data_IF_290809139449
#
_entry.id   IF_290809139449
#
_cell.length_a   1.000
_cell.length_b   1.000
_cell.length_c   1.000
_cell.angle_alpha   90.00
_cell.angle_beta   90.00
_cell.angle_gamma   90.00
#
_symmetry.space_group_name_H-M   'P 1'
#
loop_
_entity.id
_entity.type
_entity.pdbx_description
1 polymer ?
#
# COMPACT_ATOMS: atom_id res chain seq x y z
N UNK A 1 9.14 0.79 13.87
CA UNK A 1 8.84 -0.34 13.50
C UNK A 1 9.34 -1.67 14.26
N UNK A 2 10.07 -1.59 15.37
CA UNK A 2 10.56 -2.54 16.09
C UNK A 2 8.97 -2.94 17.76
N UNK A 3 8.95 -1.41 17.59
CA UNK A 3 7.30 -2.03 18.37
C UNK A 3 6.23 -2.22 18.24
N UNK A 4 6.00 -1.78 16.76
CA UNK A 4 4.61 -2.14 15.97
C UNK A 4 5.03 -3.64 16.12
N UNK A 5 6.37 -4.50 15.21
CA UNK A 5 6.01 -5.69 14.71
C UNK A 5 6.26 -6.37 16.15
N UNK A 6 6.44 -6.03 17.43
CA UNK A 6 5.73 -6.94 19.05
C UNK A 6 4.96 -6.42 19.33
N UNK A 7 4.05 -5.77 19.40
CA UNK A 7 2.36 -5.31 18.97
C UNK A 7 1.79 -6.56 18.51
N UNK A 8 1.77 -6.41 16.87
CA UNK A 8 1.17 -7.90 16.68
C UNK A 8 1.90 -9.26 16.71
N UNK A 9 3.55 -9.41 17.09
CA UNK A 9 3.81 -10.44 17.62
C UNK A 9 3.00 -11.00 18.89
N UNK A 10 3.24 -9.65 19.81
CA UNK A 10 2.29 -10.28 20.94
C UNK A 10 0.93 -10.61 20.64
N UNK A 11 0.20 -9.90 19.90
CA UNK A 11 -1.36 -9.92 19.52
C UNK A 11 -1.96 -11.13 18.69
N UNK A 12 -0.29 -11.47 17.80
CA UNK A 12 -0.75 -13.09 17.32
C UNK A 12 -0.42 -14.66 18.30
N UNK A 13 0.11 -13.89 19.71
CA UNK A 13 0.40 -15.09 20.81
C UNK A 13 -0.97 -15.25 21.35
N UNK A 14 -1.83 -13.94 21.99
CA UNK A 14 -2.82 -13.55 22.63
C UNK A 14 -3.90 -14.51 21.63
N UNK A 15 -3.95 -14.08 20.62
CA UNK A 15 -5.01 -14.81 19.74
C UNK A 15 -4.41 -16.22 19.08
N UNK A 16 -3.87 -17.03 20.03
CA UNK A 16 -3.30 -18.40 19.29
C UNK A 16 -2.89 -18.90 17.93
N UNK A 17 -2.25 -17.69 17.54
CA UNK A 17 -1.60 -18.10 16.59
C UNK A 17 -0.47 -19.10 16.42
N UNK A 18 -1.26 -20.01 15.08
CA UNK A 18 0.51 -21.38 14.74
C UNK A 18 2.14 -20.86 15.20
N UNK A 19 2.47 -21.41 16.12
CA UNK A 19 4.02 -20.86 16.70
C UNK A 19 4.85 -20.77 15.39
N UNK A 20 4.71 -21.98 13.95
CA UNK A 20 4.93 -21.51 13.00
C UNK A 20 4.91 -19.91 12.26
N UNK A 21 3.84 -19.93 12.22
CA UNK A 21 3.21 -18.90 11.49
C UNK A 21 3.83 -17.17 12.39
N UNK A 22 4.23 -17.41 13.86
CA UNK A 22 5.13 -15.99 14.58
C UNK A 22 6.10 -16.27 14.45
N UNK A 23 7.16 -17.52 14.42
CA UNK A 23 8.19 -17.57 13.70
C UNK A 23 8.64 -17.07 12.79
N UNK A 24 7.66 -17.33 11.53
CA UNK A 24 7.88 -16.94 10.29
C UNK A 24 7.95 -15.04 10.02
N UNK A 25 6.64 -14.79 11.40
CA UNK A 25 6.75 -13.39 11.34
C UNK A 25 8.13 -12.65 12.20
N UNK A 26 8.71 -13.15 12.86
CA UNK A 26 9.73 -12.74 13.77
C UNK A 26 10.98 -12.85 12.51
N UNK A 27 11.03 -13.90 11.86
CA UNK A 27 11.95 -13.59 10.82
C UNK A 27 12.08 -12.74 10.00
N UNK A 28 10.75 -12.37 9.67
CA UNK A 28 10.58 -11.17 8.41
C UNK A 28 10.75 -9.95 8.94
N UNK A 29 10.34 -9.75 10.68
CA UNK A 29 10.67 -8.76 11.27
C UNK A 29 12.13 -8.55 10.97
N UNK A 30 12.86 -9.39 11.59
CA UNK A 30 14.02 -9.46 11.53
C UNK A 30 14.82 -8.75 10.56
N UNK A 31 14.53 -9.60 9.46
CA UNK A 31 15.40 -8.97 8.01
C UNK A 31 14.63 -8.12 7.65
N UNK A 32 13.41 -7.16 7.88
CA UNK A 32 13.00 -5.90 7.54
C UNK A 32 14.07 -5.07 8.58
N UNK A 33 13.90 -5.25 10.10
CA UNK A 33 14.55 -4.76 10.74
C UNK A 33 16.28 -4.46 10.54
N UNK A 34 17.13 -5.95 10.34
CA UNK A 34 17.76 -5.74 10.14
C UNK A 34 18.47 -4.99 8.34
N UNK A 35 17.71 -4.62 7.60
CA UNK A 35 17.67 -4.38 6.02
C UNK A 35 17.59 -2.60 6.83
N UNK A 36 16.12 -2.29 7.30
CA UNK A 36 16.02 -0.97 7.63
C UNK A 36 17.31 -0.28 8.36
N UNK A 37 18.08 -1.19 9.41
CA UNK A 37 19.06 -0.61 10.23
C UNK A 37 20.45 -0.35 9.51
N UNK A 38 20.79 -1.18 8.38
CA UNK A 38 21.61 -1.26 7.51
C UNK A 38 21.81 0.03 6.27
N UNK A 39 20.42 0.37 6.25
CA UNK A 39 19.65 1.70 5.20
C UNK A 39 20.16 2.52 6.52
N UNK A 40 19.71 2.91 7.11
CA UNK A 40 19.69 3.84 8.14
C UNK A 40 20.89 4.45 8.44
N UNK A 41 21.87 3.52 9.02
CA UNK A 41 22.94 3.88 9.46
C UNK A 41 24.09 3.91 8.57
N UNK A 42 23.89 3.73 7.25
CA UNK A 42 24.58 3.91 5.90
C UNK A 42 24.52 4.97 4.64
N UNK A 43 22.91 5.35 5.31
CA UNK A 43 22.30 5.94 3.72
C UNK A 43 22.59 7.65 4.31
N UNK A 44 22.62 9.03 3.65
CA UNK A 44 22.45 10.03 3.70
C UNK A 44 20.84 10.23 4.20
N UNK A 45 20.14 10.45 5.41
CA UNK A 45 18.81 10.52 5.27
C UNK A 45 18.56 12.23 4.55
N UNK A 46 17.28 11.36 3.64
CA UNK A 46 16.47 12.96 2.50
C UNK A 46 16.36 13.79 2.96
N UNK A 47 16.71 14.91 2.42
CA UNK A 47 15.55 16.37 3.06
C UNK A 47 14.36 16.04 2.89
N UNK A 48 13.28 16.61 3.83
CA UNK A 48 11.89 16.88 3.79
C UNK A 48 11.71 17.93 2.77
N UNK A 49 11.32 17.49 2.13
CA UNK A 49 10.40 17.90 1.09
C UNK A 49 8.74 18.24 1.09
N UNK A 50 9.03 19.80 1.26
CA UNK A 50 7.26 19.98 1.74
C UNK A 50 6.35 19.83 0.87
N UNK A 51 6.99 19.94 -0.76
CA UNK A 51 5.99 19.70 -1.88
C UNK A 51 5.47 18.32 -1.74
N UNK A 52 6.15 17.76 -1.19
CA UNK A 52 5.74 15.98 -1.58
C UNK A 52 5.09 15.70 0.07
N UNK A 53 4.92 16.63 1.24
CA UNK A 53 4.41 16.29 2.09
C UNK A 53 2.72 16.73 1.97
N UNK A 54 2.35 18.18 1.51
CA UNK A 54 1.70 18.84 0.62
C UNK A 54 0.40 18.05 -0.35
N UNK A 55 1.33 17.23 -1.45
CA UNK A 55 1.02 16.65 -2.66
C UNK A 55 0.52 15.23 -1.46
N UNK A 56 1.24 14.85 -0.69
CA UNK A 56 0.49 13.62 -0.16
C UNK A 56 -0.94 13.85 0.74
N UNK A 57 -1.05 14.85 1.46
CA UNK A 57 -2.02 15.29 2.22
C UNK A 57 -3.07 15.59 1.12
N UNK A 58 -2.64 16.13 0.59
CA UNK A 58 -3.82 16.37 -0.84
C UNK A 58 -4.55 15.07 -1.51
N UNK A 59 -3.35 14.12 -1.96
CA UNK A 59 -3.78 12.92 -2.24
C UNK A 59 -4.92 12.25 -1.19
N UNK A 60 -3.94 12.06 0.08
CA UNK A 60 -4.88 11.81 1.10
C UNK A 60 -6.70 12.05 1.04
N UNK A 61 -6.62 13.30 1.06
CA UNK A 61 -8.15 14.20 0.96
C UNK A 61 -9.19 14.17 -0.83
N UNK A 62 -8.22 13.84 -1.41
CA UNK A 62 -8.56 13.27 -2.83
C UNK A 62 -9.26 11.93 -2.87
N UNK A 63 -8.87 11.04 -2.11
CA UNK A 63 -9.37 9.64 -2.01
C UNK A 63 -10.49 9.89 -0.95
N UNK A 64 -10.75 10.61 0.29
CA UNK A 64 -11.68 10.76 1.26
C UNK A 64 -12.60 11.82 0.24
N UNK A 65 -12.61 12.51 -0.75
CA UNK A 65 -13.94 13.42 -1.33
C UNK A 65 -13.96 12.07 -2.42
N UNK A 66 -13.69 11.56 -3.03
CA UNK A 66 -14.21 10.62 -4.31
C UNK A 66 -15.18 9.28 -3.16
N UNK A 67 -14.71 9.08 -2.12
CA UNK A 67 -15.43 7.79 -1.30
C UNK A 67 -16.37 8.34 -0.94
N UNK A 68 -16.22 9.59 -0.38
CA UNK A 68 -17.97 9.99 0.79
C UNK A 68 -18.70 10.55 -0.67
N UNK A 69 -18.41 10.81 -1.52
CA UNK A 69 -18.96 12.03 -2.47
C UNK A 69 -19.42 11.00 -3.83
N UNK A 70 -18.30 10.04 -4.14
CA UNK A 70 -19.35 9.60 -5.61
C UNK A 70 -19.17 8.18 -4.97
N UNK A 71 -19.30 8.00 -3.53
CA UNK A 71 -19.63 6.33 -2.88
C UNK A 71 -18.75 5.15 -3.87
N UNK A 72 -17.51 5.89 -4.13
CA UNK A 72 -15.95 4.75 -4.76
C UNK A 72 -15.80 4.05 -3.83
N UNK A 73 -15.54 2.56 -3.89
CA UNK A 73 -14.32 1.85 -3.33
C UNK A 73 -13.06 2.86 -2.92
N UNK A 74 -12.59 2.42 -1.25
CA UNK A 74 -11.19 2.82 -1.23
C UNK A 74 -10.45 2.67 -2.25
N UNK A 75 -10.25 1.19 -3.08
CA UNK A 75 -8.96 1.16 -3.38
C UNK A 75 -9.47 1.69 -5.10
N UNK A 76 -10.35 2.02 -6.18
CA UNK A 76 -10.74 2.42 -6.72
C UNK A 76 -10.16 4.36 -6.98
N UNK A 77 -11.02 4.45 -5.43
CA UNK A 77 -10.33 6.41 -5.19
C UNK A 77 -8.89 6.16 -5.34
N UNK A 78 -8.47 5.67 -4.90
CA UNK A 78 -7.02 5.37 -4.58
C UNK A 78 -5.74 5.11 -5.65
N UNK A 79 -6.37 4.47 -6.74
CA UNK A 79 -6.16 4.33 -8.10
C UNK A 79 -6.04 5.37 -8.57
N UNK A 80 -7.18 5.83 -8.70
CA UNK A 80 -7.44 6.68 -9.65
C UNK A 80 -6.61 8.52 -9.43
N UNK A 81 -7.01 8.32 -7.92
CA UNK A 81 -5.65 9.96 -7.88
C UNK A 81 -4.51 9.38 -7.94
N UNK A 82 -4.01 8.17 -7.70
CA UNK A 82 -2.31 7.53 -8.35
C UNK A 82 -2.66 7.64 -10.02
N UNK A 83 -3.41 7.36 -10.70
CA UNK A 83 -3.54 7.93 -12.14
C UNK A 83 -3.48 9.15 -12.50
N UNK A 84 -4.08 9.89 -11.82
CA UNK A 84 -4.04 11.35 -12.00
C UNK A 84 -2.78 11.78 -11.57
N UNK A 85 -1.57 11.72 -10.52
CA UNK A 85 -0.36 11.92 -9.93
C UNK A 85 0.67 11.31 -10.69
N UNK A 86 0.20 10.00 -11.40
CA UNK A 86 1.13 9.75 -12.67
C UNK A 86 0.86 9.90 -14.10
N UNK A 87 -0.12 10.61 -14.17
CA UNK A 87 -0.43 11.16 -15.68
C UNK A 87 -0.17 12.62 -15.30
N UNK A 88 -0.11 13.38 -14.28
CA UNK A 88 0.51 14.84 -13.94
C UNK A 88 1.86 14.49 -14.44
N UNK A 89 2.73 13.49 -14.06
CA UNK A 89 4.04 13.41 -14.25
C UNK A 89 4.47 13.03 -15.72
N UNK A 90 3.65 12.21 -15.81
CA UNK A 90 3.85 11.87 -17.49
C UNK A 90 3.76 12.93 -18.86
N UNK A 91 2.68 13.75 -18.57
CA UNK A 91 1.94 14.77 -19.51
C UNK A 91 3.38 16.08 -18.75
N UNK A 92 3.76 16.42 -17.64
CA UNK A 92 4.86 17.66 -17.08
C UNK A 92 6.43 17.07 -17.61
N UNK A 93 6.65 15.95 -17.86
CA UNK A 93 8.24 14.94 -18.68
C UNK A 93 9.49 15.93 -18.92
N UNK A 94 8.75 17.58 -20.04
CA UNK A 94 9.55 18.19 -20.53
C UNK A 94 9.61 19.37 -19.26
N UNK A 95 8.89 19.21 -18.00
CA UNK A 95 9.07 20.03 -16.99
C UNK A 95 9.56 19.36 -15.82
N UNK A 96 10.56 19.78 -15.38
CA UNK A 96 11.47 19.69 -14.09
C UNK A 96 10.51 19.74 -12.91
N UNK A 97 9.64 20.99 -12.85
CA UNK A 97 8.82 20.51 -12.39
C UNK A 97 7.94 19.72 -11.82
N UNK A 98 7.75 18.97 -12.51
CA UNK A 98 6.53 18.04 -12.42
C UNK A 98 7.32 16.15 -12.23
N UNK A 99 8.50 16.34 -12.30
CA UNK A 99 9.44 15.23 -11.97
C UNK A 99 9.07 15.19 -10.51
N UNK A 100 8.72 13.66 -9.97
CA UNK A 100 8.85 12.70 -8.64
C UNK A 100 7.27 12.96 -8.57
N UNK A 101 6.57 13.52 -8.87
CA UNK A 101 5.18 14.26 -8.26
C UNK A 101 4.12 12.78 -8.36
N UNK A 102 4.51 11.82 -8.60
CA UNK A 102 3.60 10.55 -8.54
C UNK A 102 3.53 9.98 -7.65
N UNK A 103 4.59 9.97 -7.12
CA UNK A 103 5.03 8.57 -5.94
C UNK A 103 4.75 9.46 -4.25
N UNK A 104 4.49 10.79 -4.25
CA UNK A 104 3.88 11.52 -2.91
C UNK A 104 2.34 11.20 -3.42
N UNK A 105 1.61 11.95 -4.19
CA UNK A 105 0.32 11.28 -4.36
C UNK A 105 0.15 10.46 -4.41
N UNK A 106 0.56 8.86 -4.77
CA UNK A 106 0.50 7.76 -5.06
C UNK A 106 0.26 7.01 -3.19
N UNK A 107 1.59 7.61 -2.37
CA UNK A 107 1.63 7.18 -1.07
C UNK A 107 0.37 7.98 -0.64
N UNK A 108 0.06 8.98 -0.40
CA UNK A 108 -0.57 9.98 0.11
C UNK A 108 -2.07 9.23 -0.03
N UNK A 109 -2.50 8.51 -1.52
CA UNK A 109 -3.64 8.16 -1.54
C UNK A 109 -4.12 6.88 -1.22
N UNK A 110 -3.06 6.11 -0.98
CA UNK A 110 -2.92 5.08 0.33
C UNK A 110 -2.97 5.38 1.73
N UNK A 111 -2.68 6.17 1.76
CA UNK A 111 -2.66 6.82 3.39
C UNK A 111 -4.65 7.05 3.62
N UNK A 112 -4.74 7.66 2.32
CA UNK A 112 -6.29 7.79 2.22
C UNK A 112 -6.96 7.10 2.17
N UNK A 113 -6.79 5.41 2.32
CA UNK A 113 -7.68 4.60 2.37
C UNK A 113 -8.16 4.15 3.32
N UNK A 114 -7.56 4.89 4.43
CA UNK A 114 -7.71 4.47 6.13
C UNK A 114 -9.31 4.71 5.99
N UNK A 115 -9.60 3.53 6.86
CA UNK A 115 -10.99 3.82 7.23
C UNK A 115 -11.58 4.62 8.53
N UNK A 116 -12.10 5.63 8.40
CA UNK A 116 -13.07 6.14 9.72
C UNK A 116 -12.99 5.48 10.54
N UNK A 117 -13.58 4.20 10.67
CA UNK A 117 -13.94 3.31 11.40
C UNK A 117 -12.47 2.95 12.23
N UNK A 118 -11.17 3.06 11.39
CA UNK A 118 -10.44 2.95 12.15
C UNK A 118 -9.59 4.14 12.56
N UNK A 119 -9.96 5.39 11.83
CA UNK A 119 -9.34 6.99 12.54
C UNK A 119 -10.31 7.86 12.94
N UNK A 120 -11.47 7.54 13.48
CA UNK A 120 -12.61 8.20 14.03
C UNK A 120 -12.92 9.49 13.15
N UNK A 121 -11.75 10.37 12.67
CA UNK A 121 -12.21 11.94 11.58
C UNK A 121 -11.33 12.04 10.50
N UNK A 122 -12.15 12.58 9.62
CA UNK A 122 -11.31 12.52 8.13
C UNK A 122 -10.15 13.40 8.10
N UNK A 123 -9.86 14.46 9.41
CA UNK A 123 -8.91 15.20 9.41
C UNK A 123 -7.49 14.35 9.91
N UNK A 124 -7.53 13.06 10.81
CA UNK A 124 -6.38 12.52 10.87
C UNK A 124 -6.07 11.34 9.97
N UNK A 125 -6.97 11.44 8.85
CA UNK A 125 -6.57 10.53 7.24
C UNK A 125 -5.70 11.28 6.58
N UNK A 126 -6.23 12.61 6.73
CA UNK A 126 -5.72 13.52 5.95
C UNK A 126 -3.83 14.01 6.53
N UNK A 127 -3.80 14.14 7.90
CA UNK A 127 -2.68 14.16 8.77
C UNK A 127 -1.39 12.89 8.35
N UNK A 128 -2.22 11.51 8.36
CA UNK A 128 -1.95 10.15 7.47
C UNK A 128 -1.13 10.55 6.59
N UNK A 129 -1.65 11.18 5.82
CA UNK A 129 -1.26 11.22 4.20
C UNK A 129 0.11 12.32 4.45
N UNK A 130 -0.10 13.25 5.21
CA UNK A 130 0.77 14.33 5.24
C UNK A 130 2.14 13.42 5.60
N UNK A 131 1.86 13.14 7.13
CA UNK A 131 2.75 11.98 7.55
C UNK A 131 3.73 11.16 6.64
N UNK A 132 2.71 10.25 5.78
CA UNK A 132 3.51 9.64 4.95
C UNK A 132 4.45 10.26 3.71
N UNK A 133 3.87 11.03 3.30
CA UNK A 133 4.58 11.88 2.48
C UNK A 133 5.85 12.58 3.48
N UNK A 134 5.99 12.90 4.56
CA UNK A 134 7.36 12.98 5.10
C UNK A 134 8.00 11.91 5.17
N UNK A 135 7.68 10.87 5.82
CA UNK A 135 8.17 9.16 5.80
C UNK A 135 9.28 8.79 4.41
N UNK A 136 8.54 9.38 3.37
CA UNK A 136 8.35 9.47 2.12
C UNK A 136 9.85 10.49 1.69
N UNK A 137 9.57 11.40 2.35
CA UNK A 137 11.16 12.09 1.82
C UNK A 137 12.56 12.02 2.84
N UNK A 138 11.84 11.35 4.03
CA UNK A 138 12.89 10.90 4.57
C UNK A 138 13.94 9.97 4.28
N UNK A 139 12.88 8.75 4.14
CA UNK A 139 13.36 7.50 3.23
C UNK A 139 13.56 7.86 1.50
N UNK A 140 13.67 9.11 1.15
CA UNK A 140 13.81 9.23 -0.71
C UNK A 140 15.03 8.08 -1.15
N UNK A 141 15.87 8.31 -0.55
CA UNK A 141 17.01 7.38 -0.76
C UNK A 141 17.44 6.21 -0.23
N UNK A 142 16.67 5.65 0.45
CA UNK A 142 16.41 4.13 1.09
C UNK A 142 15.60 3.94 0.00
N UNK A 143 15.89 2.30 -0.09
CA UNK A 143 15.35 1.36 -0.87
C UNK A 143 14.58 2.14 -1.91
N UNK A 144 15.32 2.29 -3.16
CA UNK A 144 16.07 2.92 -4.22
C UNK A 144 15.77 1.64 -4.99
N UNK A 145 14.47 1.66 -5.86
CA UNK A 145 14.26 0.30 -7.11
C UNK A 145 13.49 -0.55 -6.40
N UNK A 146 13.57 -1.06 -5.02
CA UNK A 146 12.23 -1.99 -4.49
C UNK A 146 11.04 -1.79 -4.06
N UNK A 147 10.24 -2.59 -4.92
CA UNK A 147 8.53 -2.68 -5.14
C UNK A 147 8.29 -2.35 -3.37
N UNK A 148 6.98 -1.77 -2.96
CA UNK A 148 6.15 -1.91 -1.92
C UNK A 148 6.68 -0.16 -0.85
N UNK A 149 7.80 0.43 -1.24
CA UNK A 149 8.07 1.81 -0.52
C UNK A 149 7.24 2.88 -0.51
N UNK A 150 6.06 3.03 -1.32
CA UNK A 150 5.24 3.99 -1.28
C UNK A 150 4.00 2.86 -0.52
N UNK A 151 3.34 1.43 -0.86
CA UNK A 151 2.89 1.48 0.88
C UNK A 151 3.29 1.14 2.05
N UNK A 152 4.64 1.04 2.17
CA UNK A 152 5.52 0.62 3.51
C UNK A 152 5.16 2.37 4.01
N UNK A 153 6.00 3.65 3.02
CA UNK A 153 5.98 4.72 3.80
C UNK A 153 4.72 5.28 4.13
N UNK A 154 3.21 4.87 3.60
CA UNK A 154 1.97 4.78 3.71
C UNK A 154 1.37 4.51 5.34
N UNK A 155 1.85 3.26 4.95
CA UNK A 155 1.21 2.92 6.22
C UNK A 155 2.16 3.11 7.42
N UNK A 156 3.38 3.43 7.24
CA UNK A 156 4.21 3.92 9.14
C UNK A 156 3.25 5.39 8.93
N UNK A 157 2.78 6.45 7.96
CA UNK A 157 2.28 7.55 8.01
C UNK A 157 1.30 6.71 8.92
N UNK A 158 -0.14 6.20 8.48
CA UNK A 158 -1.13 5.93 9.47
C UNK A 158 -0.76 5.32 10.74
N UNK A 159 -0.11 4.70 10.90
CA UNK A 159 0.50 3.99 12.09
C UNK A 159 0.91 5.07 13.24
N UNK A 160 1.41 6.03 12.49
CA UNK A 160 2.25 7.45 13.17
C UNK A 160 0.84 8.19 13.73
N UNK A 161 0.30 8.15 13.22
CA UNK A 161 -0.91 9.12 13.33
C UNK A 161 -2.65 7.93 14.15
N UNK A 162 -2.08 6.97 14.10
CA UNK A 162 -2.89 6.03 14.39
C UNK A 162 -2.32 5.95 16.38
N UNK A 163 -1.06 6.34 16.55
CA UNK A 163 -0.57 6.39 17.85
C UNK A 163 -0.95 7.89 18.36
N UNK A 164 -0.74 8.79 17.44
CA UNK A 164 -1.41 10.35 17.86
C UNK A 164 -3.06 10.05 18.43
N UNK A 165 -3.90 9.79 17.63
CA UNK A 165 -5.07 9.45 17.64
C UNK A 165 -5.76 8.20 18.98
N UNK A 166 -5.26 7.71 19.39
CA UNK A 166 -5.30 6.92 20.65
C UNK A 166 -4.88 7.70 21.35
N UNK A 167 -3.50 8.27 21.70
CA UNK A 167 -2.82 9.32 22.75
C UNK A 167 -4.49 10.36 22.94
N UNK A 168 -4.96 10.94 21.32
CA UNK A 168 -6.07 11.98 22.24
C UNK A 168 -7.23 11.40 21.76
N UNK A 169 -7.65 9.84 22.29
CA UNK A 169 -9.19 9.62 22.68
C UNK A 169 -10.04 9.58 21.33
N UNK A 170 -9.11 9.83 20.24
CA UNK A 170 -10.05 10.35 19.07
C UNK A 170 -9.62 9.03 17.67
N UNK A 171 -9.95 7.23 18.53
CA UNK A 171 -9.81 6.30 17.74
C UNK A 171 -11.06 6.03 17.64
N UNK A 172 -11.49 5.53 16.14
CA UNK A 172 -12.82 4.98 15.89
C UNK A 172 -12.99 3.54 16.54
N UNK A 173 -14.36 2.93 16.16
CA UNK A 173 -14.18 1.56 16.22
C UNK A 173 -13.73 0.04 15.97
N UNK A 174 -12.81 0.89 15.31
CA UNK A 174 -11.86 -0.59 14.31
C UNK A 174 -12.92 -0.77 13.02
N UNK A 175 -12.44 -1.40 11.83
CA UNK A 175 -12.93 -2.04 10.69
C UNK A 175 -12.69 -3.38 11.18
N UNK A 176 -13.77 -4.19 10.69
CA UNK A 176 -14.00 -5.82 10.66
C UNK A 176 -14.19 -6.32 8.91
N UNK A 177 -13.12 -6.98 8.95
CA UNK A 177 -12.92 -7.97 7.47
C UNK A 177 -14.16 -9.41 7.65
N UNK A 178 -14.75 -9.15 6.44
CA UNK A 178 -15.65 -10.52 6.70
C UNK A 178 -14.59 -11.84 6.06
N UNK A 179 -14.54 -13.04 6.54
CA UNK A 179 -13.18 -14.05 6.21
C UNK A 179 -13.31 -14.41 4.96
N UNK A 180 -12.12 -14.91 4.10
CA UNK A 180 -12.26 -15.02 3.01
C UNK A 180 -13.10 -16.61 3.08
N UNK A 181 -13.76 -16.70 1.31
CA UNK A 181 -14.32 -17.69 1.32
C UNK A 181 -12.88 -18.67 0.47
N UNK A 182 -13.10 -20.03 0.01
CA UNK A 182 -12.18 -20.70 -0.36
C UNK A 182 -12.63 -20.81 -1.74
N UNK A 183 -13.50 -19.81 -2.58
CA UNK A 183 -13.10 -18.86 -3.92
C UNK A 183 -12.63 -17.57 -3.82
N UNK A 184 -12.50 -17.13 -2.83
CA UNK A 184 -12.14 -15.53 -3.11
C UNK A 184 -10.66 -15.68 -2.36
N UNK A 185 -10.04 -16.85 -1.62
CA UNK A 185 -8.99 -16.97 -1.02
C UNK A 185 -7.89 -17.73 -2.74
N UNK A 186 -8.51 -18.54 -3.15
CA UNK A 186 -8.48 -18.87 -4.67
C UNK A 186 -8.02 -17.32 -5.59
N UNK A 187 -8.85 -16.65 -5.72
CA UNK A 187 -8.99 -15.62 -6.32
C UNK A 187 -7.82 -14.89 -6.04
N UNK A 188 -7.36 -14.41 -4.73
CA UNK A 188 -6.45 -13.63 -4.51
C UNK A 188 -4.80 -13.99 -4.58
N UNK A 189 -4.90 -15.39 -4.21
CA UNK A 189 -4.07 -16.41 -4.85
C UNK A 189 -3.58 -15.63 -6.14
N UNK A 190 -4.15 -16.13 -7.30
CA UNK A 190 -4.42 -15.91 -8.88
C UNK A 190 -4.13 -14.09 -9.31
N UNK A 191 -5.11 -13.61 -8.15
CA UNK A 191 -4.73 -12.05 -8.45
C UNK A 191 -3.24 -11.14 -7.94
N UNK A 192 -2.78 -12.19 -6.83
CA UNK A 192 -1.60 -11.84 -6.50
C UNK A 192 -0.74 -12.14 -6.91
N UNK A 193 -0.30 -13.48 -8.45
CA UNK A 193 0.41 -13.79 -9.12
C UNK A 193 0.41 -12.81 -10.11
N UNK A 194 -0.63 -12.65 -10.45
CA UNK A 194 -0.79 -11.87 -11.80
C UNK A 194 -0.41 -10.39 -12.34
N UNK A 195 -1.00 -9.72 -10.71
CA UNK A 195 -0.78 -8.56 -11.01
C UNK A 195 0.91 -7.99 -10.91
N UNK A 196 1.64 -8.38 -10.11
CA UNK A 196 2.93 -8.25 -10.41
C UNK A 196 3.46 -8.37 -11.51
N UNK A 197 3.53 -9.24 -12.57
CA UNK A 197 3.57 -9.44 -13.81
C UNK A 197 2.73 -8.33 -14.79
N UNK A 198 1.78 -8.01 -14.65
CA UNK A 198 0.57 -6.92 -15.64
C UNK A 198 1.51 -5.76 -14.93
N UNK A 199 1.67 -5.60 -13.54
CA UNK A 199 2.54 -3.94 -13.10
C UNK A 199 4.01 -3.70 -14.23
N UNK A 200 4.31 -5.13 -13.77
CA UNK A 200 6.37 -4.89 -14.21
C UNK A 200 6.29 -4.97 -15.99
N UNK A 201 5.28 -5.23 -16.94
CA UNK A 201 5.24 -5.26 -18.10
C UNK A 201 4.81 -3.64 -18.16
N UNK A 202 3.52 -3.20 -17.57
CA UNK A 202 3.09 -2.15 -18.10
C UNK A 202 4.43 -0.64 -17.85
N UNK A 203 4.91 -1.29 -16.24
CA UNK A 203 5.60 -0.04 -16.20
C UNK A 203 6.66 0.02 -16.85
N UNK A 204 7.87 -1.13 -17.18
CA UNK A 204 9.49 -1.05 -17.78
C UNK A 204 9.19 -1.72 -19.36
N UNK A 205 8.32 -2.25 -19.49
CA UNK A 205 8.18 -2.96 -20.66
C UNK A 205 7.56 -2.13 -21.89
N UNK A 206 6.34 -1.51 -21.62
CA UNK A 206 5.18 -0.25 -22.24
C UNK A 206 5.90 1.47 -21.73
N UNK A 207 6.71 1.39 -20.76
CA UNK A 207 7.35 2.85 -20.06
C UNK A 207 6.34 3.56 -19.65
N UNK A 208 5.32 2.83 -19.24
CA UNK A 208 4.06 3.92 -18.59
C UNK A 208 4.59 4.50 -17.42
N UNK A 209 6.01 3.83 -16.62
CA UNK A 209 6.19 4.22 -15.27
C UNK A 209 5.56 3.71 -13.80
N UNK A 210 5.88 3.37 -12.77
CA UNK A 210 5.73 2.32 -11.92
C UNK A 210 4.25 2.87 -11.49
N UNK A 211 3.57 4.01 -11.22
CA UNK A 211 2.53 4.49 -10.89
C UNK A 211 1.52 4.17 -11.76
N UNK A 212 1.15 4.63 -12.82
CA UNK A 212 0.40 4.50 -14.22
C UNK A 212 0.34 3.07 -13.91
N UNK A 213 1.52 2.19 -14.27
CA UNK A 213 1.30 0.64 -14.63
C UNK A 213 0.61 -0.33 -13.31
N UNK A 214 0.66 0.22 -12.45
CA UNK A 214 0.00 0.12 -11.23
C UNK A 214 -1.16 0.23 -11.26
N UNK A 215 -1.52 1.45 -11.11
CA UNK A 215 -2.80 2.38 -10.98
C UNK A 215 -4.38 1.74 -11.38
N UNK A 216 -3.34 1.76 -13.62
CA UNK A 216 -4.81 1.55 -14.63
C UNK A 216 -5.05 0.15 -14.23
N UNK A 217 -4.28 -0.91 -13.99
CA UNK A 217 -4.99 -2.04 -14.07
C UNK A 217 -5.87 -2.16 -13.23
N UNK A 218 -5.45 -1.51 -12.00
CA UNK A 218 -6.59 -1.66 -10.83
C UNK A 218 -7.48 -0.75 -10.86
N UNK A 219 -7.95 0.45 -11.49
CA UNK A 219 -9.07 1.05 -11.80
C UNK A 219 -9.81 -0.10 -12.34
N UNK A 220 -9.24 -0.37 -13.72
CA UNK A 220 -10.31 -1.93 -14.50
C UNK A 220 -10.73 -2.83 -13.24
N UNK A 221 -9.33 -3.76 -12.94
CA UNK A 221 -10.03 -4.50 -12.17
C UNK A 221 -10.90 -3.85 -11.19
N UNK A 222 -10.82 -3.02 -10.45
CA UNK A 222 -12.36 -2.52 -9.39
C UNK A 222 -13.81 -2.19 -9.95
N UNK A 223 -13.64 -1.68 -11.07
CA UNK A 223 -14.74 -1.35 -12.07
C UNK A 223 -15.19 -3.04 -12.21
N UNK A 224 -14.63 -3.75 -13.06
CA UNK A 224 -14.87 -4.75 -13.65
C UNK A 224 -15.44 -5.42 -12.41
N UNK A 225 -14.88 -5.66 -10.94
CA UNK A 225 -15.66 -6.35 -9.64
C UNK A 225 -16.17 -5.65 -9.42
N UNK A 226 -16.94 -4.26 -9.30
CA UNK A 226 -17.60 -3.71 -8.71
C UNK A 226 -19.31 -3.74 -9.59
N UNK A 227 -18.80 -4.27 -11.29
CA UNK A 227 -19.74 -4.76 -11.99
C UNK A 227 -20.14 -5.96 -12.20
N UNK A 228 -19.49 -7.29 -11.24
CA UNK A 228 -20.17 -8.35 -10.99
C UNK A 228 -21.62 -8.60 -10.17
N UNK A 229 -22.41 -9.31 -10.56
CA UNK A 229 -23.64 -9.90 -9.86
C UNK A 229 -23.40 -9.97 -8.27
N UNK A 230 -24.13 -9.49 -7.75
CA UNK A 230 -24.83 -10.12 -6.31
C UNK A 230 -24.73 -11.18 -6.24
N UNK A 231 -25.32 -11.93 -7.00
CA UNK A 231 -25.42 -13.80 -7.14
C UNK A 231 -24.11 -14.38 -7.09
N UNK A 232 -22.84 -13.52 -7.33
CA UNK A 232 -21.56 -14.37 -7.48
C UNK A 232 -21.45 -14.32 -5.64
N UNK A 233 -21.64 -13.89 -4.64
CA UNK A 233 -21.26 -13.40 -3.52
C UNK A 233 -19.54 -13.94 -3.10
N UNK A 234 -19.13 -12.58 -3.94
CA UNK A 234 -18.20 -11.84 -4.01
C UNK A 234 -17.86 -10.93 -3.66
N UNK A 235 -16.95 -10.56 -2.78
CA UNK A 235 -16.23 -9.23 -2.18
C UNK A 235 -15.55 -8.43 -3.20
N UNK A 236 -15.53 -7.25 -3.76
CA UNK A 236 -15.08 -7.17 -4.55
C UNK A 236 -13.92 -6.14 -4.44
N UNK A 237 -13.94 -5.57 -3.15
CA UNK A 237 -13.06 -4.61 -2.17
C UNK A 237 -11.94 -5.38 -2.18
N UNK A 238 -12.04 -6.80 -1.32
CA UNK A 238 -10.69 -7.43 -0.60
C UNK A 238 -9.99 -7.92 -2.21
N UNK A 239 -10.38 -8.06 -2.91
CA UNK A 239 -10.19 -8.99 -4.57
C UNK A 239 -9.66 -7.52 -5.02
N UNK A 240 -9.94 -6.72 -4.85
CA UNK A 240 -8.82 -5.31 -5.81
C UNK A 240 -8.11 -4.76 -5.08
N UNK A 241 -8.10 -4.75 -3.83
CA UNK A 241 -7.35 -4.60 -2.79
C UNK A 241 -6.03 -5.50 -3.01
N UNK A 242 -6.09 -7.09 -2.69
CA UNK A 242 -5.10 -7.66 -3.18
C UNK A 242 -4.21 -7.64 -4.43
N UNK A 243 -5.10 -7.10 -5.58
CA UNK A 243 -4.62 -6.95 -6.80
C UNK A 243 -3.60 -5.80 -6.42
N UNK A 244 -4.26 -4.55 -6.15
CA UNK A 244 -3.48 -3.33 -5.74
C UNK A 244 -2.44 -3.53 -5.25
N UNK A 245 -2.23 -4.40 -4.08
CA UNK A 245 -1.14 -4.32 -2.67
C UNK A 245 -0.12 -5.40 -3.67
N UNK A 246 -0.41 -6.73 -4.79
CA UNK A 246 0.52 -7.20 -5.16
C UNK A 246 1.06 -6.66 -6.24
N UNK A 247 0.69 -5.08 -6.84
CA UNK A 247 1.23 -4.84 -8.03
C UNK A 247 2.01 -4.06 -7.92
N UNK A 248 2.66 -3.47 -6.09
CA UNK A 248 3.70 -3.02 -5.84
C UNK A 248 4.80 -3.59 -5.74
N UNK A 249 5.35 -5.08 -5.70
CA UNK A 249 5.87 -5.95 -6.29
C UNK A 249 6.13 -5.89 -7.59
N UNK A 250 5.39 -5.82 -8.71
CA UNK A 250 5.76 -5.70 -9.72
C UNK A 250 6.43 -3.77 -10.16
N UNK A 251 6.46 -3.12 -9.33
CA UNK A 251 7.06 -2.21 -9.24
C UNK A 251 8.39 -1.98 -9.33
N UNK A 252 9.62 -3.21 -8.83
CA UNK A 252 10.93 -3.31 -8.42
C UNK A 252 11.38 -3.11 -9.53
N UNK A 253 12.62 -2.51 -9.80
CA UNK A 253 12.93 -1.95 -10.56
C UNK A 253 13.85 -3.63 -11.06
N UNK A 254 13.84 -3.44 -12.28
CA UNK A 254 14.51 -4.60 -13.06
C UNK A 254 16.25 -5.11 -13.08
N UNK A 255 16.85 -3.73 -12.52
CA UNK A 255 18.43 -4.24 -11.87
C UNK A 255 17.84 -5.12 -10.59
N UNK A 256 17.25 -4.67 -9.41
CA UNK A 256 16.87 -5.86 -8.46
C UNK A 256 15.86 -7.24 -8.68
N UNK A 257 15.60 -7.42 -10.00
CA UNK A 257 15.28 -8.59 -10.62
C UNK A 257 16.38 -9.27 -11.03
N UNK A 258 17.13 -8.85 -11.88
CA UNK A 258 18.12 -9.45 -12.47
C UNK A 258 19.30 -10.91 -11.62
N UNK A 259 19.01 -12.20 -12.38
CA UNK A 259 18.84 -12.48 -13.46
C UNK A 259 17.38 -13.14 -13.29
N UNK A 260 17.15 -13.17 -13.01
CA UNK A 260 15.68 -13.74 -13.02
C UNK A 260 14.55 -13.15 -12.45
N UNK A 261 13.99 -12.46 -13.31
CA UNK A 261 12.74 -11.51 -13.33
C UNK A 261 11.37 -12.31 -12.91
N UNK A 262 11.02 -12.99 -13.57
CA UNK A 262 9.52 -13.90 -13.48
C UNK A 262 9.55 -14.61 -12.55
N UNK A 263 10.55 -15.47 -11.62
CA UNK A 263 10.57 -16.29 -10.40
C UNK A 263 10.08 -15.32 -9.75
N UNK A 264 11.42 -14.50 -9.31
CA UNK A 264 11.33 -13.80 -8.29
C UNK A 264 9.93 -12.86 -8.23
N UNK A 265 9.34 -12.20 -9.37
CA UNK A 265 8.18 -11.67 -9.19
C UNK A 265 6.65 -12.70 -8.52
N UNK A 266 7.17 -13.96 -9.27
CA UNK A 266 5.94 -14.74 -8.76
C UNK A 266 6.06 -14.97 -7.44
N UNK A 267 7.35 -15.64 -6.82
CA UNK A 267 7.79 -16.05 -5.47
C UNK A 267 7.41 -14.27 -4.88
N UNK A 268 7.25 -13.26 -5.30
CA UNK A 268 7.02 -12.26 -4.20
C UNK A 268 5.44 -12.13 -4.06
N UNK A 269 4.89 -12.30 -5.22
CA UNK A 269 3.30 -12.00 -5.23
C UNK A 269 2.91 -13.48 -4.39
N UNK A 270 3.16 -14.74 -4.52
CA UNK A 270 2.53 -15.61 -3.59
C UNK A 270 2.74 -15.25 -1.78
N UNK A 271 4.25 -14.65 -1.65
CA UNK A 271 4.38 -14.06 -0.02
C UNK A 271 3.35 -13.19 0.55
N UNK A 272 3.09 -12.20 -0.86
CA UNK A 272 2.41 -11.21 -0.55
C UNK A 272 0.69 -11.79 -0.29
N UNK A 273 0.32 -12.38 -0.86
CA UNK A 273 -1.05 -13.58 -1.04
C UNK A 273 -1.01 -14.23 0.50
N UNK A 274 0.49 -15.22 0.74
CA UNK A 274 0.14 -15.36 2.18
C UNK A 274 0.16 -14.59 3.64
N UNK A 275 0.51 -13.57 3.06
CA UNK A 275 0.75 -12.54 3.92
C UNK A 275 -0.72 -11.29 4.35
N UNK A 276 -1.38 -11.59 3.07
CA UNK A 276 -2.58 -10.67 3.23
C UNK A 276 -3.60 -11.74 3.61
N UNK A 277 -3.55 -13.34 3.32
CA UNK A 277 -4.74 -13.84 4.65
C UNK A 277 -4.11 -14.39 5.59
N UNK A 278 -2.83 -13.88 6.03
CA UNK A 278 -2.42 -13.89 8.00
C UNK A 278 -2.80 -12.27 8.98
N UNK A 279 -2.35 -11.04 7.66
CA UNK A 279 -2.46 -9.85 8.11
C UNK A 279 -3.72 -9.54 7.83
N UNK A 280 -4.94 -9.87 6.75
CA UNK A 280 -6.09 -8.83 6.77
C UNK A 280 -7.01 -8.61 7.52
N UNK A 281 -6.89 -9.82 8.46
CA UNK A 281 -8.20 -9.68 9.62
C UNK A 281 -7.84 -8.64 11.26
N UNK A 282 -6.15 -8.63 10.81
CA UNK A 282 -5.65 -7.57 12.07
C UNK A 282 -5.19 -5.91 11.49
N UNK A 283 -5.01 -6.03 10.13
CA UNK A 283 -4.97 -4.17 9.67
C UNK A 283 -6.43 -3.88 8.61
N UNK A 284 -7.72 -4.30 9.28
CA UNK A 284 -8.87 -4.31 8.51
C UNK A 284 -8.83 -2.70 8.44
N UNK A 285 -9.06 -1.76 7.50
CA UNK A 285 -9.35 -0.52 7.25
C UNK A 285 -8.19 0.18 6.97
N UNK A 286 -7.03 -0.24 7.33
CA UNK A 286 -5.85 0.60 7.45
C UNK A 286 -4.93 0.83 6.14
N UNK A 287 -4.89 2.38 6.24
CA UNK A 287 -4.14 2.37 4.54
C UNK A 287 -2.85 1.82 4.50
N UNK A 288 -2.33 1.37 3.24
CA UNK A 288 -1.28 1.16 2.87
C UNK A 288 -0.69 -0.09 3.96
N UNK A 289 -1.92 -1.02 4.63
CA UNK A 289 -1.58 -2.60 4.89
C UNK A 289 -1.35 -3.36 3.68
N UNK A 290 -1.76 -3.11 2.68
CA UNK A 290 -1.61 -3.94 1.33
C UNK A 290 -0.24 -4.70 0.74
#
# INVERSE_FOLDING_TARGET
MAGVLLVFYLDGFVLGAPVALLLVWALLGVVVLVGFLRHAVHGPAGRVQWPAVALAALAALGVLVLTRGASASAVLATALVGAAGGALEAAGRSRQRWQGVAAPVYCGAFAGMTSQLVLGHPSWVVLAGGLAGLVLSVLSDSWSGIGGKLGTTAFLGVVGVMGLAVAAGAMGSGASLHPFTAVERSLVLILSLLSPLVTHALSYRLGLGVVLGSALPSILLAILLGALPAALQLEPVPLSAAWLGASFVGMTAPERLAPRPLPLLLAMGLLFALLSFSFAPRLAGIGGDL
#
